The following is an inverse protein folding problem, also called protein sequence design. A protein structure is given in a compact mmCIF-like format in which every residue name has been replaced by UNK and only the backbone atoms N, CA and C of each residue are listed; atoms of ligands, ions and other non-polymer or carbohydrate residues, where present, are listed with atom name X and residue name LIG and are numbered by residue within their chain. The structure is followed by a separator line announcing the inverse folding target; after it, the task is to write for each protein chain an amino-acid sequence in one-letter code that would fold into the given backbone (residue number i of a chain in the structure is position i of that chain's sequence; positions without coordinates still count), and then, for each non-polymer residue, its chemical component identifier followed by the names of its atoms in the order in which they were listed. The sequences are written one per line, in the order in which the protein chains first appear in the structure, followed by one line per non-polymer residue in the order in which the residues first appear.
data_IF_106979477530
#
_entry.id   IF_106979477530
#
_cell.length_a   1.000
_cell.length_b   1.000
_cell.length_c   1.000
_cell.angle_alpha   90.00
_cell.angle_beta   90.00
_cell.angle_gamma   90.00
#
_symmetry.space_group_name_H-M   'P 1'
#
loop_
_entity.id
_entity.type
_entity.pdbx_description
1 polymer ?
#
# COMPACT_ATOMS: atom_id res chain seq x y z
N UNK A 1 -7.05 -3.86 -18.19
CA UNK A 1 -5.53 -3.63 -17.43
C UNK A 1 -5.82 -2.25 -17.78
N UNK A 2 -6.10 -1.17 -16.23
CA UNK A 2 -6.07 -0.24 -16.34
C UNK A 2 -4.54 0.74 -16.25
N UNK A 3 -3.83 0.67 -17.34
CA UNK A 3 -2.21 0.90 -17.48
C UNK A 3 -2.53 2.77 -17.18
N UNK A 4 -1.93 3.18 -16.04
CA UNK A 4 -1.23 4.03 -15.97
C UNK A 4 -0.27 3.72 -16.62
N UNK A 5 0.42 5.37 -17.12
CA UNK A 5 1.76 5.57 -17.85
C UNK A 5 2.89 5.24 -16.70
N UNK A 6 2.98 4.14 -15.80
CA UNK A 6 4.19 4.60 -14.64
C UNK A 6 5.64 3.94 -15.25
N UNK A 7 6.85 4.44 -15.00
CA UNK A 7 8.13 3.84 -15.11
C UNK A 7 7.44 2.84 -13.95
N UNK A 8 7.51 1.62 -14.19
CA UNK A 8 7.13 0.53 -13.21
C UNK A 8 8.83 -0.29 -13.51
N UNK A 9 9.18 -0.50 -11.40
CA UNK A 9 10.42 -1.21 -11.77
C UNK A 9 9.50 -2.79 -10.85
N UNK A 10 9.74 -3.61 -11.74
CA UNK A 10 9.16 -4.90 -11.12
C UNK A 10 10.51 -5.73 -10.07
N UNK A 11 9.82 -5.86 -9.07
CA UNK A 11 10.84 -6.53 -8.08
C UNK A 11 10.67 -7.89 -7.33
N UNK A 12 9.83 -7.92 -7.87
CA UNK A 12 9.12 -10.09 -7.73
C UNK A 12 7.89 -10.48 -8.53
N UNK A 13 8.05 -11.30 -9.07
CA UNK A 13 7.04 -11.75 -10.13
C UNK A 13 5.59 -11.21 -10.14
N UNK A 14 4.87 -10.71 -8.88
CA UNK A 14 3.75 -10.51 -8.71
C UNK A 14 3.98 -9.26 -8.21
N UNK A 15 5.05 -8.42 -7.63
CA UNK A 15 4.77 -7.33 -7.08
C UNK A 15 5.78 -6.05 -7.93
N UNK A 16 5.22 -5.07 -8.34
CA UNK A 16 6.29 -4.03 -8.85
C UNK A 16 5.80 -2.75 -8.65
N UNK A 17 6.10 -1.46 -8.12
CA UNK A 17 6.28 0.01 -8.26
C UNK A 17 6.50 1.02 -9.02
N UNK A 18 5.88 1.89 -8.69
CA UNK A 18 6.61 3.40 -9.07
C UNK A 18 6.40 4.51 -8.42
N UNK A 19 7.45 5.60 -8.44
CA UNK A 19 7.27 6.66 -7.48
C UNK A 19 7.01 8.06 -8.06
N UNK A 20 6.00 8.42 -7.71
CA UNK A 20 5.20 9.32 -8.79
C UNK A 20 5.37 10.96 -7.95
N UNK A 21 5.15 12.04 -8.51
CA UNK A 21 4.73 13.42 -8.11
C UNK A 21 5.93 13.60 -6.87
N UNK A 22 7.13 13.70 -8.11
CA UNK A 22 8.48 13.95 -7.42
C UNK A 22 9.16 13.03 -6.31
N UNK A 23 9.10 11.76 -5.92
CA UNK A 23 8.78 10.87 -5.48
C UNK A 23 8.43 10.78 -3.92
N UNK A 24 6.90 12.15 -3.62
CA UNK A 24 6.38 11.69 -2.84
C UNK A 24 5.49 10.69 -2.57
N UNK A 25 4.89 9.86 -3.60
CA UNK A 25 3.78 8.67 -3.12
C UNK A 25 4.39 7.44 -4.06
N UNK A 26 4.43 6.69 -3.14
CA UNK A 26 4.18 5.23 -3.60
C UNK A 26 3.44 4.66 -4.00
N UNK A 27 3.46 4.22 -5.66
CA UNK A 27 2.75 3.54 -6.00
C UNK A 27 3.09 1.74 -6.04
N UNK A 28 2.37 1.14 -6.13
CA UNK A 28 2.64 -0.15 -6.01
C UNK A 28 1.60 -1.39 -6.31
N UNK A 29 1.95 -1.88 -7.11
CA UNK A 29 0.71 -3.22 -7.82
C UNK A 29 1.42 -4.17 -7.39
N UNK A 30 -0.27 -5.71 -6.63
CA UNK A 30 -0.07 -6.52 -6.38
C UNK A 30 -0.60 -7.11 -7.47
N UNK A 31 0.20 -8.69 -8.21
CA UNK A 31 -0.80 -9.27 -9.06
C UNK A 31 -1.12 -10.63 -8.88
N UNK A 32 -0.92 -10.98 -7.71
CA UNK A 32 -0.80 -12.31 -7.47
C UNK A 32 0.09 -12.27 -5.41
N UNK A 33 -0.05 -13.48 -5.19
CA UNK A 33 0.47 -13.93 -3.64
C UNK A 33 0.98 -15.01 -3.81
N UNK A 34 2.43 -14.59 -3.66
CA UNK A 34 3.22 -15.60 -3.35
C UNK A 34 4.10 -15.63 -2.43
N UNK A 35 5.32 -16.40 -1.57
CA UNK A 35 5.73 -15.55 -0.81
C UNK A 35 7.03 -14.76 -0.88
N UNK A 36 7.69 -15.02 -2.20
CA UNK A 36 8.54 -14.19 -2.68
C UNK A 36 7.89 -12.40 -3.24
N UNK A 37 6.90 -12.88 -3.50
CA UNK A 37 6.42 -11.28 -3.77
C UNK A 37 5.49 -10.74 -2.82
N UNK A 38 5.20 -11.20 -1.61
CA UNK A 38 4.73 -11.29 -0.33
C UNK A 38 6.25 -10.65 0.52
N UNK A 39 7.23 -11.01 0.49
CA UNK A 39 8.80 -10.60 1.24
C UNK A 39 9.08 -9.57 0.61
N UNK A 40 9.33 -9.61 -0.59
CA UNK A 40 9.88 -8.25 -1.76
C UNK A 40 9.30 -7.36 -1.49
N UNK A 41 8.25 -7.10 -1.43
CA UNK A 41 6.75 -5.95 -1.09
C UNK A 41 7.35 -5.42 0.81
N UNK A 42 7.21 -6.47 1.50
CA UNK A 42 7.11 -5.92 3.20
C UNK A 42 9.23 -5.02 2.86
N UNK A 43 9.59 -6.05 2.33
CA UNK A 43 11.40 -5.38 2.44
C UNK A 43 11.45 -4.36 2.15
N UNK A 44 10.92 -4.10 0.77
CA UNK A 44 10.73 -3.03 0.26
C UNK A 44 9.86 -1.71 0.85
N UNK A 45 9.13 -2.29 1.33
CA UNK A 45 8.49 -0.92 2.38
C UNK A 45 9.24 -0.40 3.74
N UNK A 46 10.37 -1.37 4.00
CA UNK A 46 11.05 -1.40 5.32
C UNK A 46 11.83 -0.26 4.97
N UNK A 47 12.66 -0.79 4.20
CA UNK A 47 14.15 -0.27 3.56
C UNK A 47 13.46 1.55 2.86
N UNK A 48 12.38 1.55 2.62
CA UNK A 48 11.15 2.80 1.79
C UNK A 48 11.45 3.72 3.29
N UNK A 49 10.62 2.92 4.42
CA UNK A 49 10.50 3.50 5.51
C UNK A 49 11.51 4.22 6.33
N UNK A 50 12.72 3.04 6.39
CA UNK A 50 14.44 3.94 6.87
C UNK A 50 14.49 5.15 6.13
N UNK A 51 14.40 5.15 4.57
CA UNK A 51 15.02 6.35 3.69
C UNK A 51 14.47 7.38 3.62
N UNK A 52 12.99 7.55 4.17
CA UNK A 52 12.03 8.30 3.74
C UNK A 52 12.47 9.68 4.61
N UNK A 53 11.97 10.44 3.75
CA UNK A 53 11.90 11.55 4.57
C UNK A 53 11.67 12.04 6.51
N UNK A 54 11.67 12.17 7.65
CA UNK A 54 11.65 12.35 8.56
C UNK A 54 10.16 13.40 9.24
N UNK A 55 10.38 14.79 8.36
CA UNK A 55 9.64 15.77 8.55
C UNK A 55 8.50 15.23 7.19
N UNK A 56 8.70 14.08 6.50
CA UNK A 56 7.42 14.52 5.35
C UNK A 56 6.42 13.00 6.00
N UNK A 57 5.21 13.21 6.08
CA UNK A 57 4.07 11.62 6.16
C UNK A 57 4.47 10.63 4.61
N UNK A 58 5.00 9.54 4.95
CA UNK A 58 4.49 8.50 3.93
C UNK A 58 3.22 8.41 3.54
N UNK A 59 3.02 8.46 1.93
CA UNK A 59 1.94 8.02 1.17
C UNK A 59 2.15 7.21 -0.05
N UNK A 60 1.38 6.11 0.61
CA UNK A 60 1.33 4.98 -0.49
C UNK A 60 -0.35 4.93 -1.29
N UNK A 61 0.06 4.37 -1.97
CA UNK A 61 -1.33 3.89 -2.75
C UNK A 61 -0.82 2.47 -3.17
N UNK A 62 -1.77 1.47 -2.72
CA UNK A 62 -1.69 0.00 -2.72
C UNK A 62 -2.92 -0.61 -3.36
N UNK A 63 -2.81 -0.78 -5.21
CA UNK A 63 -3.54 -1.42 -6.12
C UNK A 63 -3.67 -2.85 -5.55
N UNK A 64 -4.76 -3.42 -5.14
CA UNK A 64 -5.51 -5.16 -4.71
C UNK A 64 -6.21 -5.36 -5.96
N UNK A 65 -6.66 -4.79 -6.96
CA UNK A 65 -8.04 -4.93 -7.87
C UNK A 65 -7.45 -6.47 -8.28
N UNK A 66 -6.48 -6.82 -8.88
CA UNK A 66 -6.29 -8.35 -9.04
C UNK A 66 -5.61 -9.40 -8.43
N UNK A 67 -5.74 -8.86 -6.97
CA UNK A 67 -5.66 -9.82 -5.79
C UNK A 67 -5.96 -10.16 -4.39
N UNK A 68 -6.12 -10.76 -3.43
CA UNK A 68 -6.48 -10.82 -2.22
C UNK A 68 -5.48 -11.18 -1.10
N UNK A 69 -5.23 -9.96 -0.72
CA UNK A 69 -3.59 -10.11 0.22
C UNK A 69 -4.06 -10.81 1.69
N UNK A 70 -5.25 -11.06 2.01
CA UNK A 70 -5.87 -11.33 3.36
C UNK A 70 -5.73 -12.80 3.61
N UNK A 71 -4.16 -13.19 3.02
CA UNK A 71 -3.41 -14.37 3.69
C UNK A 71 -2.95 -14.05 5.06
N UNK A 72 -2.72 -15.66 5.79
CA UNK A 72 -2.31 -15.38 7.37
C UNK A 72 -0.45 -14.99 6.95
N UNK A 73 0.18 -15.45 6.06
CA UNK A 73 2.15 -14.82 6.27
C UNK A 73 1.59 -13.27 5.42
N UNK A 74 0.49 -13.02 5.08
CA UNK A 74 0.77 -11.08 4.95
C UNK A 74 0.65 -10.92 5.87
N UNK A 75 -0.73 -11.28 6.98
CA UNK A 75 -0.81 -10.38 7.84
C UNK A 75 -0.07 -10.75 8.96
N UNK A 76 1.17 -11.87 9.32
CA UNK A 76 1.89 -11.76 9.86
C UNK A 76 3.05 -10.50 9.73
N UNK A 77 3.53 -10.73 8.10
CA UNK A 77 4.59 -10.11 7.75
C UNK A 77 4.16 -8.42 7.68
N UNK A 78 3.14 -7.90 7.69
CA UNK A 78 2.69 -6.85 7.83
C UNK A 78 2.66 -5.88 9.15
N UNK A 79 2.25 -7.06 10.25
CA UNK A 79 3.08 -6.60 11.28
C UNK A 79 4.18 -6.30 11.56
N UNK A 80 5.23 -6.61 10.98
CA UNK A 80 6.67 -6.21 10.83
C UNK A 80 7.06 -4.69 10.75
N UNK A 81 6.26 -4.33 9.59
CA UNK A 81 6.35 -3.03 9.06
C UNK A 81 5.30 -1.74 9.97
N UNK A 82 4.22 -1.94 10.88
CA UNK A 82 3.95 -1.53 11.87
C UNK A 82 4.70 -1.57 13.00
N UNK A 83 5.70 -1.98 13.47
CA UNK A 83 6.41 -2.20 14.44
C UNK A 83 7.24 -0.93 14.39
N UNK A 84 8.08 -1.02 12.95
CA UNK A 84 9.08 -0.28 12.90
C UNK A 84 8.73 1.00 12.52
N UNK A 85 9.17 2.11 13.12
CA UNK A 85 8.76 3.73 13.36
C UNK A 85 7.24 4.07 13.81
N UNK A 86 7.17 3.45 14.61
CA UNK A 86 5.45 3.84 14.65
C UNK A 86 4.57 4.97 15.25
N UNK A 87 5.93 6.09 15.11
CA UNK A 87 5.37 7.18 15.17
C UNK A 87 5.20 8.16 13.70
N UNK A 88 5.66 7.52 12.77
CA UNK A 88 5.80 8.04 11.57
C UNK A 88 4.28 8.20 10.70
N UNK A 89 3.88 9.32 10.34
CA UNK A 89 2.75 9.54 9.64
C UNK A 89 2.48 9.01 8.32
N UNK A 90 1.81 7.62 8.23
CA UNK A 90 1.45 7.30 6.86
C UNK A 90 -0.25 7.37 6.37
N UNK A 91 0.08 8.09 5.50
CA UNK A 91 -1.64 7.76 4.67
C UNK A 91 -1.36 6.56 3.24
N UNK A 92 -2.55 5.86 3.43
CA UNK A 92 -2.17 4.69 2.36
C UNK A 92 -3.64 4.25 1.97
N UNK A 93 -3.76 4.78 0.80
CA UNK A 93 -4.89 4.37 -0.40
C UNK A 93 -4.78 2.81 -0.71
N UNK A 94 -6.29 2.32 -0.51
CA UNK A 94 -5.87 0.94 -0.91
C UNK A 94 -7.17 0.96 -2.52
N UNK A 95 -6.49 0.53 -3.80
CA UNK A 95 -7.63 0.47 -4.70
C UNK A 95 -8.17 -0.55 -4.76
N UNK A 96 -9.26 -1.11 -4.66
CA UNK A 96 -10.24 -2.30 -4.51
C UNK A 96 -11.01 -2.43 -5.62
N UNK A 97 -11.24 -3.61 -6.34
CA UNK A 97 -12.11 -3.84 -7.17
C UNK A 97 -13.69 -3.98 -6.54
N UNK A 98 -14.66 -3.50 -6.67
CA UNK A 98 -16.06 -3.56 -6.38
C UNK A 98 -16.95 -4.78 -5.43
N UNK A 99 -15.97 -5.88 -5.71
CA UNK A 99 -16.48 -6.83 -5.10
C UNK A 99 -16.89 -7.23 -3.87
N UNK A 100 -17.21 -8.25 -3.17
CA UNK A 100 -17.51 -8.49 -1.94
C UNK A 100 -16.26 -8.61 -1.01
N UNK A 101 -15.05 -9.36 -1.62
CA UNK A 101 -13.77 -10.00 -1.08
C UNK A 101 -13.20 -8.07 -0.67
N UNK A 102 -13.09 -7.35 -1.22
CA UNK A 102 -13.50 -6.18 -0.67
C UNK A 102 -13.68 -5.10 0.14
N UNK A 103 -14.89 -5.23 0.04
CA UNK A 103 -15.88 -5.09 1.26
C UNK A 103 -15.33 -5.84 2.75
N UNK A 104 -15.01 -6.94 2.27
CA UNK A 104 -14.66 -7.87 3.88
C UNK A 104 -13.11 -7.16 4.57
N UNK A 105 -12.41 -6.21 2.63
CA UNK A 105 -10.98 -5.69 3.37
C UNK A 105 -11.64 -4.87 3.95
N UNK A 106 -12.38 -3.79 3.69
CA UNK A 106 -13.00 -2.62 4.33
C UNK A 106 -13.44 -2.63 5.48
N UNK A 107 -13.99 -3.91 6.09
CA UNK A 107 -14.43 -4.17 7.41
C UNK A 107 -12.84 -4.36 8.13
N UNK A 108 -12.12 -5.28 7.74
CA UNK A 108 -11.25 -5.96 8.37
C UNK A 108 -10.01 -4.67 8.80
N UNK A 109 -10.13 -3.69 7.45
CA UNK A 109 -9.29 -2.73 7.81
C UNK A 109 -9.91 -1.26 8.70
N UNK A 110 -10.86 -1.22 8.64
CA UNK A 110 -11.37 -0.46 9.54
C UNK A 110 -11.64 -1.18 11.00
N UNK A 111 -12.11 -2.38 11.49
CA UNK A 111 -11.66 -3.23 12.30
C UNK A 111 -10.52 -2.90 12.82
N UNK A 112 -9.44 -2.96 12.05
CA UNK A 112 -7.90 -3.13 12.53
C UNK A 112 -7.72 -2.20 13.80
N UNK A 113 -7.19 -1.96 14.71
CA UNK A 113 -7.53 -0.84 15.88
C UNK A 113 -6.38 0.28 15.20
N UNK A 114 -6.91 1.47 15.14
CA UNK A 114 -6.60 2.56 14.74
C UNK A 114 -5.08 2.94 15.55
N UNK A 115 -4.34 3.23 14.49
CA UNK A 115 -2.71 3.14 14.43
C UNK A 115 -2.72 4.79 15.06
N UNK A 116 -2.48 5.03 16.17
CA UNK A 116 -2.51 6.81 15.93
C UNK A 116 -1.48 7.26 14.83
N UNK A 117 -0.71 6.96 14.04
CA UNK A 117 -0.21 7.50 13.10
C UNK A 117 -0.65 6.90 11.49
N UNK A 118 -1.30 5.95 11.29
CA UNK A 118 -1.41 5.41 9.76
C UNK A 118 -3.26 5.39 9.99
N UNK A 119 -3.33 6.22 8.22
CA UNK A 119 -4.51 6.05 8.00
C UNK A 119 -4.85 5.55 6.94
N UNK A 120 -5.73 4.83 6.84
CA UNK A 120 -6.09 4.17 5.88
C UNK A 120 -7.36 4.51 4.77
N UNK A 121 -7.60 4.74 3.79
CA UNK A 121 -8.33 5.33 2.73
C UNK A 121 -8.75 3.94 1.82
N UNK A 122 -10.11 3.52 1.54
CA UNK A 122 -10.73 2.65 0.25
C UNK A 122 -10.84 3.41 -0.68
N UNK A 123 -10.57 3.00 -1.88
CA UNK A 123 -11.14 3.56 -3.32
C UNK A 123 -11.41 3.15 -4.34
N UNK A 124 -12.66 3.05 -4.83
CA UNK A 124 -12.98 2.27 -6.51
C UNK A 124 -12.03 2.76 -7.51
N UNK A 125 -11.42 3.63 -7.96
CA UNK A 125 -10.95 4.35 -8.45
C UNK A 125 -9.19 4.54 -8.77
N UNK A 126 -8.93 5.11 -9.43
CA UNK A 126 -7.32 5.76 -9.55
C UNK A 126 -7.19 6.97 -8.92
N UNK A 127 -7.91 7.63 -9.53
CA UNK A 127 -8.17 8.80 -9.40
C UNK A 127 -8.69 9.38 -8.41
N UNK A 128 -9.76 8.80 -7.68
CA UNK A 128 -10.28 9.05 -6.41
C UNK A 128 -8.96 9.13 -5.83
N UNK A 129 -8.01 8.22 -5.52
CA UNK A 129 -6.93 7.21 -4.77
C UNK A 129 -5.86 8.48 -4.80
N UNK A 130 -5.80 9.27 -5.79
CA UNK A 130 -4.46 10.07 -5.90
C UNK A 130 -4.91 11.62 -5.58
N UNK A 131 -6.46 11.74 -6.00
CA UNK A 131 -6.58 13.26 -5.25
C UNK A 131 -7.22 13.34 -3.56
N UNK A 132 -7.29 11.73 -3.19
CA UNK A 132 -6.95 12.25 -1.47
C UNK A 132 -5.70 12.13 -1.39
N UNK A 133 -4.58 10.98 -1.52
CA UNK A 133 -3.19 10.84 -0.96
C UNK A 133 -2.40 12.62 -1.28
N UNK A 134 -2.86 13.56 -2.40
CA UNK A 134 -2.08 14.39 -2.65
C UNK A 134 -3.16 15.79 -1.64
N UNK A 135 -4.21 15.13 -1.27
CA UNK A 135 -4.34 16.12 -0.13
C UNK A 135 -4.41 16.03 1.40
N UNK A 136 -3.61 15.20 1.37
CA UNK A 136 -3.25 14.42 2.92
C UNK A 136 -1.34 15.35 2.60
N UNK A 137 -1.48 16.40 2.93
CA UNK A 137 -0.35 17.04 3.72
C UNK A 137 0.08 18.51 4.18
#
# INVERSE_FOLDING_TARGET
MYDQNFEWTQLAPHYRYAMTHDEKILVVQLTGVDWASVDAFINHCLELRHTWPEDKPMRGLVDQRSVNLNTPYFRKSIQRLFLLKPDRICYTAFLLDKSIASRTLEAAVRLQMKQTHTVFKICYSFDESMAWLLQQG
#
